data_IF_992450491747
#
_entry.id   IF_992450491747
#
_cell.length_a   1.000
_cell.length_b   1.000
_cell.length_c   1.000
_cell.angle_alpha   90.00
_cell.angle_beta   90.00
_cell.angle_gamma   90.00
#
_symmetry.space_group_name_H-M   'P 1'
#
loop_
_entity.id
_entity.type
_entity.pdbx_description
1 polymer ?
#
# COMPACT_ATOMS: atom_id res chain seq x y z
N UNK A 1 -28.13 12.77 8.59
CA UNK A 1 -26.90 12.55 7.32
C UNK A 1 -26.08 11.94 8.13
N UNK A 2 -25.30 10.56 7.73
CA UNK A 2 -24.11 9.43 8.18
C UNK A 2 -23.29 9.78 7.20
N UNK A 3 -21.87 9.84 7.85
CA UNK A 3 -20.67 10.16 7.84
C UNK A 3 -20.47 8.85 6.45
N UNK A 4 -19.45 8.77 5.14
CA UNK A 4 -19.10 7.99 4.61
C UNK A 4 -17.50 8.04 4.78
N UNK A 5 -17.00 8.86 5.53
CA UNK A 5 -15.61 8.81 5.27
C UNK A 5 -15.01 9.49 6.79
N UNK A 6 -13.82 9.00 7.04
CA UNK A 6 -13.18 9.57 8.31
C UNK A 6 -11.94 9.79 7.83
N UNK A 7 -11.24 10.91 7.73
CA UNK A 7 -10.02 11.73 7.76
C UNK A 7 -9.28 12.08 8.54
N UNK A 8 -8.28 12.03 8.75
CA UNK A 8 -6.96 12.22 9.57
C UNK A 8 -6.04 13.00 9.01
N UNK A 9 -5.98 14.33 9.03
CA UNK A 9 -5.71 15.52 8.29
C UNK A 9 -4.18 15.44 8.92
N UNK A 10 -3.02 15.35 8.33
CA UNK A 10 -1.83 16.08 9.07
C UNK A 10 -1.68 17.26 8.71
N UNK A 11 -1.44 18.00 9.42
CA UNK A 11 -0.81 19.75 9.24
C UNK A 11 0.25 19.46 9.89
N UNK A 12 1.17 21.07 9.64
CA UNK A 12 2.63 21.44 10.66
C UNK A 12 1.84 21.00 12.10
N UNK A 13 0.69 21.41 12.58
CA UNK A 13 0.28 21.37 14.30
C UNK A 13 0.85 19.74 14.71
N UNK A 14 0.53 18.86 14.18
CA UNK A 14 0.64 17.59 14.10
C UNK A 14 1.83 17.14 14.25
N UNK A 15 2.83 17.15 13.48
CA UNK A 15 4.18 17.13 13.45
C UNK A 15 4.96 18.42 14.66
N UNK A 16 4.23 19.59 15.22
CA UNK A 16 5.13 19.95 16.01
C UNK A 16 4.58 20.18 17.49
N UNK A 17 3.75 19.73 17.45
CA UNK A 17 3.18 19.34 19.22
C UNK A 17 2.91 18.06 19.69
N UNK A 18 2.88 17.69 20.52
CA UNK A 18 2.08 16.24 21.17
C UNK A 18 0.98 16.10 21.06
N UNK A 19 0.70 14.76 20.28
CA UNK A 19 -0.68 14.17 20.35
C UNK A 19 -1.21 13.04 21.10
N UNK A 20 -0.16 13.01 21.92
CA UNK A 20 -0.06 11.81 23.01
C UNK A 20 -1.02 12.10 24.08
N UNK A 21 -1.69 13.18 24.59
CA UNK A 21 -2.16 13.78 25.62
C UNK A 21 -3.59 14.10 25.05
N UNK A 22 -4.84 13.51 24.65
CA UNK A 22 -6.15 13.96 24.37
C UNK A 22 -6.69 14.44 25.34
N UNK A 23 -7.59 15.59 25.85
CA UNK A 23 -8.40 16.28 26.98
C UNK A 23 -9.74 15.20 27.04
N UNK A 24 -10.02 14.88 28.31
CA UNK A 24 -11.19 14.27 29.08
C UNK A 24 -11.97 14.39 28.09
N UNK A 25 -12.80 15.56 27.68
CA UNK A 25 -13.91 16.40 26.68
C UNK A 25 -13.61 15.62 25.26
N UNK A 26 -12.23 15.68 24.45
CA UNK A 26 -12.14 15.47 22.98
C UNK A 26 -12.15 13.73 23.48
N UNK A 27 -11.90 12.57 24.36
CA UNK A 27 -11.94 11.70 24.29
C UNK A 27 -13.45 11.04 24.48
N UNK A 28 -14.22 12.11 25.02
CA UNK A 28 -16.02 11.58 25.45
C UNK A 28 -16.63 11.85 23.93
N UNK A 29 -16.05 13.11 23.09
CA UNK A 29 -16.45 12.90 21.85
C UNK A 29 -15.92 11.98 21.03
N UNK A 30 -14.65 11.54 21.10
CA UNK A 30 -14.86 10.83 20.00
C UNK A 30 -14.86 9.15 20.35
N UNK A 31 -15.53 8.86 21.79
CA UNK A 31 -16.05 7.69 21.72
C UNK A 31 -17.64 7.73 22.11
N UNK A 32 -18.34 8.89 21.66
CA UNK A 32 -19.26 8.96 21.31
C UNK A 32 -20.16 8.58 19.93
N UNK A 33 -19.15 9.27 18.91
CA UNK A 33 -19.08 8.74 17.29
C UNK A 33 -19.44 7.81 16.99
N UNK A 34 -20.02 7.29 16.04
CA UNK A 34 -20.62 6.19 15.47
C UNK A 34 -19.78 6.02 14.00
N UNK A 35 -20.11 5.21 13.49
CA UNK A 35 -19.04 4.76 12.11
C UNK A 35 -19.77 3.76 11.21
N UNK A 36 -21.04 3.50 11.59
CA UNK A 36 -21.98 2.45 11.13
C UNK A 36 -21.99 2.31 9.41
N UNK A 37 -21.86 3.98 8.87
CA UNK A 37 -21.55 3.96 7.24
C UNK A 37 -20.37 4.16 6.56
N UNK A 38 -19.38 4.51 7.32
CA UNK A 38 -18.16 4.51 7.03
C UNK A 38 -17.93 3.80 5.73
N UNK A 39 -17.34 4.06 4.88
CA UNK A 39 -16.90 3.17 3.76
C UNK A 39 -15.22 3.40 3.47
N UNK A 40 -15.11 4.72 3.78
CA UNK A 40 -13.57 4.98 3.39
C UNK A 40 -12.79 5.17 4.75
N UNK A 41 -11.78 5.05 4.68
CA UNK A 41 -10.63 5.47 6.28
C UNK A 41 -9.24 6.29 5.35
N UNK A 42 -9.31 7.62 5.73
CA UNK A 42 -8.13 7.49 5.10
C UNK A 42 -7.10 9.12 5.86
N UNK A 43 -5.81 8.89 5.45
CA UNK A 43 -4.47 9.70 6.01
C UNK A 43 -3.70 10.83 4.86
N UNK A 44 -4.14 12.16 5.00
CA UNK A 44 -3.58 12.97 3.95
C UNK A 44 -2.86 13.94 4.81
N UNK A 45 -2.39 14.80 3.89
CA UNK A 45 -1.95 16.01 4.54
C UNK A 45 -3.10 17.13 4.46
N UNK A 46 -2.75 17.87 4.77
CA UNK A 46 -3.87 19.21 4.92
C UNK A 46 -3.41 19.83 3.97
N UNK A 47 -4.38 20.61 2.79
CA UNK A 47 -4.08 21.04 1.46
C UNK A 47 -2.78 22.42 2.04
N UNK A 48 -2.03 22.09 0.71
CA UNK A 48 -1.05 22.81 0.64
C UNK A 48 0.36 22.92 1.57
N UNK A 49 0.07 21.77 2.38
CA UNK A 49 0.97 21.32 2.86
C UNK A 49 1.98 20.08 2.84
N UNK A 50 3.03 20.17 2.56
CA UNK A 50 4.40 19.28 2.30
C UNK A 50 5.35 18.95 3.88
N UNK A 51 4.75 17.73 4.59
CA UNK A 51 5.83 17.39 5.68
C UNK A 51 7.34 17.48 4.67
N UNK A 52 8.05 18.56 5.61
CA UNK A 52 9.71 18.83 5.60
C UNK A 52 10.38 17.13 5.61
N UNK A 53 11.37 17.02 4.79
CA UNK A 53 11.51 15.71 4.75
C UNK A 53 12.06 14.90 5.96
N UNK A 54 12.04 13.62 6.51
CA UNK A 54 12.80 13.17 7.75
C UNK A 54 11.38 13.52 8.90
N UNK A 55 10.27 14.07 8.64
CA UNK A 55 9.61 14.20 9.59
C UNK A 55 9.15 13.20 9.80
N UNK A 56 9.04 12.62 11.49
CA UNK A 56 8.32 11.91 12.15
C UNK A 56 6.80 11.87 11.59
N UNK A 57 6.23 10.46 11.40
CA UNK A 57 4.75 10.45 11.39
C UNK A 57 4.01 10.59 12.73
N UNK A 58 3.06 10.96 12.89
CA UNK A 58 2.09 11.51 13.89
C UNK A 58 1.91 9.94 13.90
N UNK A 59 1.69 10.19 15.52
CA UNK A 59 0.72 9.03 15.94
C UNK A 59 -0.58 9.39 17.01
N UNK A 60 -1.29 10.08 16.57
CA UNK A 60 -2.40 10.72 17.37
C UNK A 60 -3.46 9.50 18.32
N UNK A 61 -3.27 9.63 19.80
CA UNK A 61 -3.36 9.42 20.46
C UNK A 61 -4.78 9.20 20.90
N UNK A 62 -5.70 9.91 20.00
CA UNK A 62 -7.29 10.38 19.97
C UNK A 62 -7.91 8.82 19.29
N UNK A 63 -6.79 8.40 18.29
CA UNK A 63 -7.71 7.56 17.16
C UNK A 63 -7.34 6.09 18.23
N UNK A 64 -7.05 5.64 18.83
CA UNK A 64 -7.57 4.42 20.31
C UNK A 64 -9.13 4.88 20.60
N UNK A 65 -9.29 6.05 20.76
CA UNK A 65 -10.64 5.65 21.64
C UNK A 65 -11.86 6.38 20.36
N UNK A 66 -11.48 5.89 19.38
CA UNK A 66 -12.63 5.86 18.30
C UNK A 66 -13.38 5.00 18.57
N UNK A 67 -14.15 4.51 18.04
CA UNK A 67 -14.84 3.17 17.97
C UNK A 67 -14.47 2.21 16.38
N UNK A 68 -14.99 1.06 16.62
CA UNK A 68 -14.61 0.27 14.90
C UNK A 68 -15.53 0.89 13.84
N UNK A 69 -14.91 0.30 12.60
CA UNK A 69 -15.30 0.68 11.36
C UNK A 69 -16.20 -0.15 10.77
N UNK A 70 -17.17 -0.85 11.23
CA UNK A 70 -17.74 -1.92 11.15
C UNK A 70 -18.12 -2.34 9.49
N UNK A 71 -18.55 -0.80 8.87
CA UNK A 71 -18.50 -1.05 7.27
C UNK A 71 -17.09 -0.40 6.49
N UNK A 72 -16.08 -0.46 6.85
CA UNK A 72 -15.29 0.23 6.19
C UNK A 72 -14.31 -0.71 5.46
N UNK A 73 -14.21 -0.71 4.19
CA UNK A 73 -13.97 -1.22 3.18
C UNK A 73 -12.52 -0.95 2.37
N UNK A 74 -12.11 0.92 2.62
CA UNK A 74 -11.09 0.98 2.37
C UNK A 74 -10.12 1.71 3.00
N UNK A 75 -8.78 1.83 3.43
CA UNK A 75 -7.80 2.53 3.81
C UNK A 75 -6.92 2.94 3.17
N UNK A 76 -6.82 3.96 3.01
CA UNK A 76 -6.26 4.68 2.04
C UNK A 76 -5.07 6.02 2.97
N UNK A 77 -3.20 5.37 2.54
CA UNK A 77 -2.32 6.10 2.91
C UNK A 77 -1.87 7.05 2.02
N UNK A 78 -2.06 8.36 2.34
CA UNK A 78 -2.02 9.20 1.15
C UNK A 78 -0.52 10.33 1.88
N UNK A 79 0.27 10.24 2.52
CA UNK A 79 1.02 11.12 3.48
C UNK A 79 2.06 9.97 3.42
N UNK A 80 3.25 11.02 3.33
CA UNK A 80 4.74 10.36 3.32
C UNK A 80 5.24 9.87 4.98
N UNK A 81 3.89 10.59 6.00
CA UNK A 81 4.37 10.71 7.52
C UNK A 81 3.23 10.29 7.71
N UNK A 82 2.25 10.12 7.01
CA UNK A 82 1.19 8.69 7.53
C UNK A 82 1.26 7.46 7.93
N UNK A 83 1.97 6.74 8.23
CA UNK A 83 2.31 5.26 8.78
C UNK A 83 1.60 5.10 9.76
N UNK A 84 2.38 6.40 10.97
CA UNK A 84 1.58 5.82 12.15
C UNK A 84 0.31 6.04 12.67
N UNK A 85 -0.21 7.18 12.40
CA UNK A 85 -1.90 7.01 11.97
C UNK A 85 -2.79 5.97 11.87
N UNK A 86 -1.77 6.02 10.15
CA UNK A 86 -2.34 4.99 9.29
C UNK A 86 -2.64 3.48 9.87
N UNK A 87 -1.56 3.27 11.15
CA UNK A 87 -1.17 1.86 11.60
C UNK A 87 -2.46 1.63 12.46
N UNK A 88 -2.85 2.45 13.16
CA UNK A 88 -3.54 3.14 14.78
C UNK A 88 -4.95 2.96 13.40
N UNK A 89 -5.35 3.66 12.85
CA UNK A 89 -6.85 3.66 11.96
C UNK A 89 -6.88 1.85 11.43
N UNK A 90 -6.11 1.11 11.07
CA UNK A 90 -5.67 0.03 10.35
C UNK A 90 -6.82 -1.06 11.72
N UNK A 91 -6.00 -0.91 12.68
CA UNK A 91 -6.51 -1.61 14.19
C UNK A 91 -8.42 -1.41 14.32
N UNK A 92 -8.78 -0.63 14.12
CA UNK A 92 -10.16 -0.04 13.72
C UNK A 92 -10.94 -0.91 12.73
N UNK A 93 -10.26 -1.05 11.47
CA UNK A 93 -10.70 -1.82 10.85
C UNK A 93 -11.35 -2.80 10.68
N UNK A 94 -12.50 -3.57 9.66
CA UNK A 94 -13.20 -4.75 10.67
C UNK A 94 -12.39 -5.89 9.80
N UNK A 95 -12.92 -6.62 9.92
CA UNK A 95 -12.16 -8.16 9.84
C UNK A 95 -11.73 -8.80 8.30
N UNK A 96 -12.96 -8.26 6.88
CA UNK A 96 -12.74 -8.00 5.85
C UNK A 96 -12.37 -6.62 4.94
N UNK A 97 -11.00 -6.13 4.86
CA UNK A 97 -10.90 -4.86 3.94
C UNK A 97 -10.91 -5.36 2.63
N UNK A 98 -11.67 -4.38 1.90
CA UNK A 98 -11.42 -4.25 0.47
C UNK A 98 -10.59 -4.24 -0.02
N UNK A 99 -10.18 -2.82 0.03
CA UNK A 99 -8.28 -2.57 -0.41
C UNK A 99 -7.94 -1.63 0.34
N UNK A 100 -6.69 -1.57 0.62
CA UNK A 100 -5.68 -1.03 1.39
C UNK A 100 -4.91 0.00 0.05
N UNK A 101 -4.45 1.61 0.26
CA UNK A 101 -4.40 1.80 -0.57
C UNK A 101 -2.73 2.98 0.13
N UNK A 102 -2.04 2.94 -1.03
CA UNK A 102 -0.72 3.58 -0.57
C UNK A 102 -0.42 4.77 -1.60
N UNK A 103 -0.11 5.91 -1.49
CA UNK A 103 0.39 6.59 -2.39
C UNK A 103 1.81 6.60 -2.39
N UNK A 104 2.82 6.78 -3.77
CA UNK A 104 4.08 6.99 -3.69
C UNK A 104 5.18 7.20 -2.52
N UNK A 105 4.87 8.74 -1.95
CA UNK A 105 5.71 9.10 -0.68
C UNK A 105 5.43 8.17 0.77
N UNK A 106 4.59 6.83 0.77
CA UNK A 106 4.55 5.93 1.69
C UNK A 106 5.70 5.09 1.50
N UNK A 107 6.92 5.21 2.74
CA UNK A 107 7.90 4.82 2.79
C UNK A 107 7.57 3.12 3.14
N UNK A 108 8.51 1.62 2.20
CA UNK A 108 8.48 0.19 2.79
C UNK A 108 7.88 0.15 4.19
N UNK A 109 8.20 0.63 5.11
CA UNK A 109 8.47 0.78 6.76
C UNK A 109 6.98 0.98 7.15
N UNK A 110 6.36 2.38 6.55
CA UNK A 110 5.05 3.02 6.83
C UNK A 110 3.74 1.95 6.29
N UNK A 111 4.36 1.28 4.99
CA UNK A 111 3.11 0.31 4.40
C UNK A 111 3.00 -0.76 5.19
N UNK A 112 4.47 -1.56 5.90
CA UNK A 112 4.66 -2.48 6.66
C UNK A 112 4.12 -2.26 8.23
N UNK A 113 4.05 -1.13 8.46
CA UNK A 113 3.35 -0.75 10.27
C UNK A 113 1.98 -0.66 9.57
N UNK A 114 1.83 -0.30 8.69
CA UNK A 114 -0.01 -0.20 8.82
C UNK A 114 -0.91 -1.22 8.44
N UNK A 115 0.08 -2.58 7.53
CA UNK A 115 0.00 -4.13 6.96
C UNK A 115 0.13 -4.50 8.88
N UNK A 116 0.83 -4.54 9.42
CA UNK A 116 0.93 -5.13 10.60
C UNK A 116 -0.23 -4.81 11.57
N UNK A 117 -0.55 -3.48 11.14
CA UNK A 117 -1.72 -2.79 12.10
C UNK A 117 -3.12 -3.32 11.62
N UNK A 118 -3.18 -3.99 10.77
CA UNK A 118 -4.61 -4.74 10.06
C UNK A 118 -4.59 -6.67 10.96
N UNK A 119 -3.20 -7.03 11.31
CA UNK A 119 -3.12 -7.71 11.95
C UNK A 119 -3.43 -9.29 11.34
N UNK A 120 -3.15 -10.30 11.78
CA UNK A 120 -3.00 -11.83 11.02
C UNK A 120 -4.53 -12.23 10.93
N UNK A 121 -5.15 -11.48 11.79
CA UNK A 121 -6.89 -12.03 11.47
C UNK A 121 -7.55 -11.67 10.53
N UNK A 122 -6.91 -10.36 10.22
CA UNK A 122 -7.62 -9.73 9.11
C UNK A 122 -7.47 -10.42 7.41
N UNK A 123 -8.25 -10.18 6.70
CA UNK A 123 -8.08 -10.78 5.06
C UNK A 123 -8.38 -9.16 4.16
N UNK A 124 -7.85 -8.78 3.55
CA UNK A 124 -7.30 -7.32 2.47
C UNK A 124 -7.21 -8.19 1.38
N UNK A 125 -8.44 -7.84 0.63
CA UNK A 125 -9.01 -7.72 -0.79
C UNK A 125 -7.45 -7.58 -1.90
N UNK A 126 -7.69 -6.57 -1.86
CA UNK A 126 -6.31 -5.79 -2.75
C UNK A 126 -5.34 -4.91 -1.96
N UNK A 127 -3.86 -5.02 -1.83
CA UNK A 127 -3.65 -3.94 -1.38
C UNK A 127 -2.53 -3.15 -3.06
N UNK A 128 -2.76 -1.82 -2.68
CA UNK A 128 -2.40 -1.07 -4.32
C UNK A 128 -1.34 0.14 -3.63
N UNK A 129 -0.09 -0.18 -4.86
CA UNK A 129 0.66 1.22 -4.30
C UNK A 129 0.86 2.16 -5.41
N UNK A 130 0.64 3.15 -5.45
CA UNK A 130 0.55 4.58 -6.46
C UNK A 130 -0.48 3.91 -7.87
N UNK A 131 -1.71 4.20 -7.33
CA UNK A 131 -2.80 3.80 -8.40
C UNK A 131 -2.53 4.94 -9.53
N UNK A 132 -2.33 5.81 -9.16
CA UNK A 132 -2.07 7.38 -10.03
C UNK A 132 -0.33 6.98 -10.66
N UNK A 133 0.51 7.51 -9.16
CA UNK A 133 1.73 7.77 -9.56
C UNK A 133 2.12 6.42 -9.56
N UNK A 134 3.83 6.95 -10.01
CA UNK A 134 4.79 5.61 -10.33
C UNK A 134 5.72 5.63 -9.28
N UNK A 135 6.17 4.63 -8.74
CA UNK A 135 6.93 4.00 -7.81
C UNK A 135 8.37 4.02 -8.57
N UNK A 136 9.42 4.79 -8.10
CA UNK A 136 10.63 4.70 -8.60
C UNK A 136 11.09 2.89 -8.20
N UNK A 137 11.62 2.44 -9.90
CA UNK A 137 12.27 0.80 -9.48
C UNK A 137 13.32 1.07 -8.84
N UNK A 138 14.07 2.13 -8.62
CA UNK A 138 15.46 2.36 -7.53
C UNK A 138 14.87 2.35 -6.27
N UNK A 139 13.82 2.17 -5.32
CA UNK A 139 13.23 2.51 -4.77
C UNK A 139 12.94 1.16 -3.61
N UNK A 140 13.22 0.00 -3.85
CA UNK A 140 12.99 -0.93 -3.46
C UNK A 140 11.57 -1.56 -3.33
N UNK A 141 10.43 -1.11 -4.34
CA UNK A 141 9.07 -1.55 -4.15
C UNK A 141 8.83 -2.82 -3.96
N UNK A 142 9.54 -3.62 -3.86
CA UNK A 142 8.80 -5.31 -3.52
C UNK A 142 9.62 -5.37 -2.10
N UNK A 143 9.84 -4.70 -1.52
CA UNK A 143 10.64 -4.76 -0.14
C UNK A 143 9.34 -4.94 0.89
N UNK A 144 9.44 -5.09 2.23
CA UNK A 144 8.56 -5.66 3.09
C UNK A 144 7.43 -5.81 3.30
N UNK A 145 7.21 -7.03 2.09
CA UNK A 145 6.05 -7.46 1.95
C UNK A 145 5.82 -9.26 3.04
N UNK A 146 7.29 -9.66 3.67
CA UNK A 146 7.00 -10.26 4.26
C UNK A 146 7.13 -10.03 5.89
N UNK A 147 5.77 -10.44 6.78
CA UNK A 147 5.83 -10.43 7.86
C UNK A 147 4.52 -11.70 8.55
N UNK A 148 5.22 -12.38 9.51
CA UNK A 148 3.67 -13.20 10.22
C UNK A 148 2.70 -12.52 10.68
N UNK A 149 2.73 -11.08 10.88
CA UNK A 149 1.94 -10.22 11.56
C UNK A 149 0.87 -9.91 10.31
N UNK A 150 1.11 -9.81 9.12
CA UNK A 150 0.30 -9.35 7.89
C UNK A 150 -1.12 -10.36 7.79
N UNK A 151 -1.90 -9.37 7.54
CA UNK A 151 -3.73 -9.73 7.28
C UNK A 151 -3.24 -10.93 6.41
N UNK A 152 -4.36 -11.77 5.75
CA UNK A 152 -4.08 -12.54 4.57
C UNK A 152 -4.19 -11.67 3.14
N UNK A 153 -3.56 -11.37 2.19
CA UNK A 153 -3.44 -10.59 1.37
C UNK A 153 -4.07 -11.05 -0.34
N UNK A 154 -5.09 -11.21 -0.55
CA UNK A 154 -5.39 -11.74 -1.87
C UNK A 154 -4.72 -11.05 -3.29
N UNK A 155 -5.06 -10.07 -3.49
CA UNK A 155 -4.48 -9.38 -4.44
C UNK A 155 -2.94 -8.20 -4.39
N UNK A 156 -2.11 -8.04 -5.08
CA UNK A 156 -1.53 -6.67 -5.16
C UNK A 156 -1.10 -6.25 -6.17
N UNK A 157 -0.99 -4.92 -6.41
CA UNK A 157 -1.00 -4.78 -7.37
C UNK A 157 -0.35 -3.06 -7.34
N UNK A 158 0.97 -2.61 -8.35
CA UNK A 158 2.35 -1.51 -8.11
C UNK A 158 1.95 -0.97 -9.45
N UNK A 159 2.47 0.81 -9.30
CA UNK A 159 2.96 1.22 -10.75
C UNK A 159 4.06 1.63 -10.54
N UNK A 160 4.86 1.20 -11.14
CA UNK A 160 6.42 0.87 -10.98
C UNK A 160 6.78 2.34 -12.60
N UNK A 161 7.69 3.27 -12.24
CA UNK A 161 9.05 3.98 -13.34
C UNK A 161 10.18 3.67 -13.29
N UNK A 162 10.95 3.28 -14.06
CA UNK A 162 11.88 2.81 -14.58
C UNK A 162 12.76 3.98 -14.98
N UNK A 163 13.92 4.47 -14.06
CA UNK A 163 14.48 5.74 -14.36
C UNK A 163 15.37 5.35 -16.02
N UNK A 164 15.38 6.81 -16.63
CA UNK A 164 16.19 6.44 -18.06
C UNK A 164 17.62 6.27 -18.25
N UNK A 165 17.86 6.14 -17.03
CA UNK A 165 19.62 6.13 -16.79
C UNK A 165 20.00 4.17 -16.41
N UNK A 166 18.24 3.54 -15.84
CA UNK A 166 18.88 2.40 -15.60
C UNK A 166 18.66 1.28 -16.70
N UNK A 167 19.53 0.81 -16.81
CA UNK A 167 20.03 -0.22 -18.19
C UNK A 167 18.86 -1.15 -17.65
N UNK A 168 17.98 -1.85 -19.33
CA UNK A 168 16.73 -2.40 -19.80
C UNK A 168 16.93 -3.41 -18.84
N UNK A 169 18.10 -4.39 -19.17
CA UNK A 169 18.35 -5.52 -18.70
C UNK A 169 18.40 -5.86 -17.34
N UNK A 170 18.94 -4.89 -16.47
CA UNK A 170 19.06 -4.76 -15.41
C UNK A 170 17.60 -4.44 -14.59
N UNK A 171 17.11 -3.41 -15.18
CA UNK A 171 15.54 -3.19 -14.84
C UNK A 171 14.55 -4.30 -14.82
N UNK A 172 14.54 -5.23 -15.98
CA UNK A 172 13.76 -6.41 -16.15
C UNK A 172 14.16 -7.14 -15.26
N UNK A 173 15.55 -7.77 -15.17
CA UNK A 173 15.78 -8.72 -13.78
C UNK A 173 15.31 -8.12 -12.61
N UNK A 174 15.66 -7.38 -11.99
CA UNK A 174 15.31 -6.57 -10.84
C UNK A 174 13.60 -6.63 -10.64
N UNK A 175 12.68 -6.72 -12.02
CA UNK A 175 11.28 -6.58 -11.53
C UNK A 175 10.85 -8.30 -11.32
N UNK A 176 11.47 -9.12 -12.08
CA UNK A 176 11.39 -10.80 -12.19
C UNK A 176 12.02 -10.86 -10.39
N UNK A 177 13.05 -10.75 -10.36
CA UNK A 177 13.29 -10.98 -8.90
C UNK A 177 12.57 -10.78 -7.70
N UNK A 178 12.29 -9.12 -7.70
CA UNK A 178 10.99 -8.84 -6.59
C UNK A 178 10.53 -9.10 -6.51
N UNK A 179 9.44 -9.67 -8.22
CA UNK A 179 7.99 -10.05 -8.17
C UNK A 179 8.18 -11.47 -7.74
N UNK A 180 9.13 -12.35 -7.87
CA UNK A 180 9.51 -14.12 -7.33
C UNK A 180 9.68 -13.81 -5.53
N UNK A 181 10.04 -12.75 -5.43
CA UNK A 181 10.54 -12.79 -4.18
C UNK A 181 9.13 -12.46 -3.31
N UNK A 182 8.31 -12.14 -3.79
CA UNK A 182 6.54 -11.64 -3.57
C UNK A 182 5.81 -12.99 -3.45
N UNK A 183 5.79 -13.50 -4.67
CA UNK A 183 5.08 -14.94 -4.79
C UNK A 183 5.44 -16.22 -4.66
N UNK A 184 7.25 -16.12 -4.07
CA UNK A 184 7.89 -17.41 -3.77
C UNK A 184 7.24 -17.63 -2.25
N UNK A 185 6.24 -16.80 -1.84
CA UNK A 185 5.73 -17.67 -0.30
C UNK A 185 5.59 -16.39 0.88
N UNK A 186 6.29 -15.13 0.06
CA UNK A 186 6.41 -13.80 0.94
C UNK A 186 5.13 -13.14 1.47
N UNK A 187 3.62 -13.99 0.83
CA UNK A 187 2.60 -13.14 1.54
C UNK A 187 1.69 -14.23 1.48
N UNK A 188 0.95 -14.37 2.80
CA UNK A 188 -0.40 -15.18 2.73
C UNK A 188 -1.27 -14.84 1.96
N UNK A 189 -2.29 -15.64 1.60
CA UNK A 189 -3.19 -15.49 1.08
C UNK A 189 -3.15 -14.73 -0.59
N UNK A 190 -2.17 -14.88 -1.03
CA UNK A 190 -1.93 -13.96 -2.31
C UNK A 190 -2.21 -14.99 -3.35
N UNK A 191 -3.34 -14.33 -4.31
CA UNK A 191 -3.97 -14.95 -5.55
C UNK A 191 -2.91 -14.39 -6.86
N UNK A 192 -2.48 -12.95 -6.65
CA UNK A 192 -2.07 -12.23 -7.70
C UNK A 192 -1.34 -11.28 -7.32
N UNK A 193 -0.55 -10.69 -7.93
CA UNK A 193 0.64 -9.28 -8.38
C UNK A 193 0.54 -9.10 -9.43
N UNK A 194 0.04 -7.86 -9.39
CA UNK A 194 0.70 -7.13 -10.82
C UNK A 194 1.38 -5.81 -10.87
N UNK A 195 1.95 -5.70 -11.84
CA UNK A 195 3.08 -4.84 -11.57
C UNK A 195 2.96 -3.71 -13.21
N UNK A 196 2.40 -2.36 -13.06
CA UNK A 196 2.34 -2.09 -14.46
C UNK A 196 3.50 -1.19 -14.42
N UNK A 197 4.51 -1.48 -15.44
CA UNK A 197 6.25 -0.54 -15.86
C UNK A 197 5.79 0.29 -16.55
N UNK A 198 6.17 1.31 -16.50
CA UNK A 198 6.31 2.46 -17.04
C UNK A 198 7.69 2.85 -17.66
N UNK A 199 8.22 2.56 -18.56
CA UNK A 199 9.30 2.75 -19.24
C UNK A 199 9.49 3.46 -20.93
N UNK A 200 11.07 3.41 -21.30
CA UNK A 200 10.95 3.63 -22.54
C UNK A 200 11.18 2.03 -23.40
N UNK A 201 11.07 1.95 -24.45
CA UNK A 201 10.68 0.71 -25.67
C UNK A 201 11.91 0.04 -25.36
N UNK A 202 13.00 0.08 -25.09
CA UNK A 202 13.88 -0.80 -24.38
C UNK A 202 13.84 -1.86 -23.59
N UNK A 203 13.41 -0.78 -22.18
CA UNK A 203 13.16 -1.49 -21.37
C UNK A 203 11.65 -2.69 -21.40
N UNK A 204 10.67 -2.42 -22.05
CA UNK A 204 9.90 -2.97 -22.42
C UNK A 204 10.19 -4.85 -23.24
N UNK A 205 10.84 -4.11 -24.21
CA UNK A 205 11.38 -4.99 -24.84
C UNK A 205 12.05 -6.01 -24.31
N UNK A 206 13.22 -5.50 -22.72
CA UNK A 206 13.69 -6.29 -22.33
C UNK A 206 12.91 -7.40 -21.09
N UNK A 207 11.96 -6.50 -20.51
CA UNK A 207 10.80 -7.62 -19.60
C UNK A 207 10.13 -8.28 -20.73
N UNK A 208 9.99 -8.23 -22.04
CA UNK A 208 9.08 -9.85 -22.67
C UNK A 208 10.42 -10.16 -23.24
N UNK A 209 11.47 -9.97 -23.57
CA UNK A 209 12.86 -11.35 -23.84
C UNK A 209 12.31 -12.03 -22.42
N UNK A 210 12.64 -11.69 -21.46
CA UNK A 210 13.35 -11.85 -19.95
C UNK A 210 11.58 -13.21 -19.79
N UNK A 211 10.85 -12.35 -19.81
CA UNK A 211 9.37 -13.01 -19.10
C UNK A 211 8.73 -13.80 -19.94
N UNK A 212 8.78 -13.64 -21.05
CA UNK A 212 7.80 -13.59 -22.45
C UNK A 212 8.66 -14.73 -23.79
N UNK A 213 9.44 -15.48 -22.61
CA UNK A 213 10.51 -16.66 -24.42
C UNK A 213 9.66 -17.67 -23.96
N UNK A 214 8.64 -17.61 -24.84
CA UNK A 214 7.91 -19.26 -25.46
C UNK A 214 7.06 -20.03 -25.11
N UNK A 215 6.45 -19.86 -23.95
CA UNK A 215 5.22 -19.98 -23.34
C UNK A 215 5.73 -19.79 -21.61
N UNK A 216 4.23 -19.06 -21.13
CA UNK A 216 4.46 -18.89 -19.19
C UNK A 216 5.50 -19.36 -18.71
N UNK A 217 6.45 -18.50 -18.46
CA UNK A 217 7.84 -19.29 -17.55
C UNK A 217 7.31 -19.26 -15.93
N UNK A 218 7.57 -20.45 -16.02
CA UNK A 218 7.29 -21.05 -14.65
C UNK A 218 8.61 -20.28 -14.06
N UNK A 219 7.99 -19.17 -12.70
CA UNK A 219 8.59 -18.16 -11.93
C UNK A 219 8.24 -19.34 -10.50
N UNK A 220 8.95 -20.21 -10.21
CA UNK A 220 8.42 -21.38 -9.34
C UNK A 220 6.55 -22.22 -9.70
N UNK A 221 5.99 -22.37 -8.42
CA UNK A 221 4.88 -22.62 -9.12
C UNK A 221 3.76 -21.71 -9.47
N UNK A 222 4.14 -20.67 -10.56
CA UNK A 222 3.05 -19.40 -10.44
C UNK A 222 3.32 -19.10 -11.99
N UNK A 223 2.59 -18.84 -12.59
CA UNK A 223 2.41 -18.09 -13.56
C UNK A 223 2.56 -16.81 -13.88
N UNK A 224 3.18 -16.10 -15.03
CA UNK A 224 3.37 -14.93 -15.27
C UNK A 224 2.64 -14.74 -16.83
N UNK A 225 2.05 -13.59 -16.45
CA UNK A 225 1.72 -13.13 -18.34
C UNK A 225 1.83 -11.63 -18.43
N UNK A 226 2.04 -11.37 -19.59
CA UNK A 226 2.17 -9.82 -19.80
C UNK A 226 1.33 -9.19 -20.46
N UNK A 227 0.93 -8.40 -20.58
CA UNK A 227 0.34 -7.17 -21.55
C UNK A 227 0.10 -6.28 -21.60
N UNK A 228 0.22 -5.71 -22.75
CA UNK A 228 0.67 -3.90 -23.54
C UNK A 228 -0.50 -2.59 -23.13
N UNK A 229 -0.46 -2.33 -22.58
CA UNK A 229 -1.13 -1.26 -22.38
C UNK A 229 -1.08 0.21 -22.72
N UNK A 230 -0.35 0.99 -24.15
CA UNK A 230 -0.55 1.84 -24.56
C UNK A 230 1.44 1.99 -24.19
N UNK A 231 1.86 3.33 -23.57
CA UNK A 231 2.88 3.14 -23.36
C UNK A 231 3.31 2.38 -21.48
N UNK A 232 2.69 1.55 -21.00
CA UNK A 232 3.18 0.75 -20.01
C UNK A 232 3.02 -0.90 -20.29
N UNK A 233 3.74 -1.55 -19.83
CA UNK A 233 3.71 -2.87 -19.79
C UNK A 233 2.97 -3.71 -18.41
N UNK A 234 1.92 -4.44 -18.39
CA UNK A 234 1.59 -5.05 -17.31
C UNK A 234 2.27 -6.33 -17.20
N UNK A 235 2.56 -6.75 -16.12
CA UNK A 235 3.03 -7.97 -16.03
C UNK A 235 2.41 -8.48 -14.31
N UNK A 236 1.89 -9.78 -14.53
CA UNK A 236 1.08 -10.47 -13.75
C UNK A 236 1.72 -11.94 -13.39
N UNK A 237 1.60 -12.19 -12.06
CA UNK A 237 2.30 -13.15 -11.43
C UNK A 237 0.80 -13.83 -10.99
N UNK A 238 0.47 -14.73 -11.25
CA UNK A 238 -0.25 -15.54 -10.57
C UNK A 238 -0.31 -17.05 -10.01
N UNK A 239 -0.44 -17.20 -8.46
CA UNK A 239 -0.28 -18.60 -8.12
C UNK A 239 -0.95 -19.54 -8.16
N UNK A 240 -0.82 -21.01 -9.12
CA UNK A 240 -1.61 -21.83 -9.13
C UNK A 240 -2.33 -22.26 -8.11
N UNK A 241 -3.49 -22.58 -8.07
CA UNK A 241 -4.92 -23.24 -7.26
C UNK A 241 -4.65 -24.44 -6.95
#
# INVERSE_FOLDING_TARGET
RQAMYVTYTISQHDITHPLDSPSEAAIEIAQSLTFAKVEWVSVHNADGFVPPPGSPSPAPAIINHLQPFPGARSLDIVSAVGGAAGRLLAQKMPRGVGVVWFEPPVSGEDRRGVLEGLGEEREVGRVSVSPFNAVSLTEDPFDGWRSDSFPSIGDISMVLSVPDDLEPSSAAERIRDGMSSIVGGGVRGLRSLTVHVRGNGAVRSAIEQLLCTHTCTEVGSNFITTRHRGSTIEVTARRRS
#
